data_IF_225319737687
#
_entry.id   IF_225319737687
#
_cell.length_a   1.000
_cell.length_b   1.000
_cell.length_c   1.000
_cell.angle_alpha   90.00
_cell.angle_beta   90.00
_cell.angle_gamma   90.00
#
_symmetry.space_group_name_H-M   'P 1'
#
loop_
_entity.id
_entity.type
_entity.pdbx_description
1 polymer ?
#
# COMPACT_ATOMS: atom_id res chain seq x y z
N UNK A 1 12.00 11.78 -49.50
CA UNK A 1 12.35 13.00 -48.49
C UNK A 1 11.70 12.41 -47.21
N UNK A 2 12.61 10.76 -46.62
CA UNK A 2 12.16 10.71 -45.45
C UNK A 2 12.65 11.33 -43.79
N UNK A 3 12.13 11.94 -43.84
CA UNK A 3 12.67 12.21 -42.22
C UNK A 3 12.60 11.46 -40.81
N UNK A 4 13.56 10.80 -40.52
CA UNK A 4 13.35 9.92 -39.17
C UNK A 4 12.98 10.51 -37.73
N UNK A 5 11.59 9.99 -37.08
CA UNK A 5 11.19 10.54 -36.16
C UNK A 5 11.41 9.34 -35.37
N UNK A 6 12.97 8.96 -35.15
CA UNK A 6 12.92 8.11 -34.10
C UNK A 6 13.95 8.61 -32.88
N UNK A 7 14.19 10.06 -32.55
CA UNK A 7 14.81 10.62 -31.85
C UNK A 7 14.40 10.77 -30.26
N UNK A 8 12.86 11.17 -30.22
CA UNK A 8 12.04 11.18 -29.47
C UNK A 8 11.95 10.11 -28.47
N UNK A 9 11.21 9.01 -29.25
CA UNK A 9 11.25 7.72 -27.73
C UNK A 9 12.24 7.43 -27.22
N UNK A 10 13.63 7.50 -27.73
CA UNK A 10 14.72 6.95 -27.34
C UNK A 10 14.79 8.35 -26.23
N UNK A 11 14.72 8.99 -26.34
CA UNK A 11 14.95 9.89 -25.05
C UNK A 11 14.47 9.79 -23.76
N UNK A 12 12.91 9.35 -24.08
CA UNK A 12 12.39 9.05 -23.30
C UNK A 12 12.03 8.06 -22.22
N UNK A 13 12.62 6.96 -23.18
CA UNK A 13 12.66 5.30 -22.33
C UNK A 13 14.36 5.55 -21.95
N UNK A 14 14.91 6.79 -22.14
CA UNK A 14 16.17 6.65 -21.41
C UNK A 14 15.82 7.81 -19.99
N UNK A 15 14.83 8.79 -19.96
CA UNK A 15 14.95 9.04 -18.92
C UNK A 15 13.74 8.47 -17.67
N UNK A 16 13.01 7.68 -18.54
CA UNK A 16 12.35 6.64 -17.38
C UNK A 16 13.77 5.96 -16.80
N UNK A 17 14.24 5.08 -17.56
CA UNK A 17 15.72 4.34 -17.00
C UNK A 17 16.44 4.95 -15.75
N UNK A 18 16.47 6.52 -16.03
CA UNK A 18 17.42 7.11 -15.32
C UNK A 18 16.25 7.59 -14.01
N UNK A 19 15.11 7.66 -13.92
CA UNK A 19 14.02 8.10 -13.26
C UNK A 19 14.03 6.34 -12.27
N UNK A 20 14.24 5.44 -12.48
CA UNK A 20 14.10 4.22 -11.56
C UNK A 20 15.19 3.65 -11.44
N UNK A 21 16.59 4.16 -12.06
CA UNK A 21 18.26 4.10 -11.15
C UNK A 21 18.02 5.44 -10.01
N UNK A 22 17.68 6.49 -10.55
CA UNK A 22 17.49 7.54 -9.43
C UNK A 22 16.54 7.53 -8.05
N UNK A 23 15.83 6.70 -8.56
CA UNK A 23 15.28 6.19 -7.02
C UNK A 23 15.58 5.17 -6.02
N UNK A 24 16.21 4.31 -6.47
CA UNK A 24 17.12 3.13 -5.67
C UNK A 24 18.09 4.78 -5.33
N UNK A 25 18.93 5.35 -5.75
CA UNK A 25 19.87 6.48 -5.32
C UNK A 25 19.34 7.17 -4.34
N UNK A 26 18.08 8.03 -4.53
CA UNK A 26 17.53 9.04 -3.75
C UNK A 26 16.98 8.64 -2.17
N UNK A 27 16.54 7.03 -1.95
CA UNK A 27 16.49 6.22 -0.93
C UNK A 27 17.62 6.32 0.04
N UNK A 28 18.61 5.81 -0.94
CA UNK A 28 20.13 5.62 -0.56
C UNK A 28 20.60 6.49 0.16
N UNK A 29 20.43 7.67 -0.19
CA UNK A 29 21.21 9.36 -0.08
C UNK A 29 20.79 9.89 1.40
N UNK A 30 19.26 9.78 1.14
CA UNK A 30 18.33 10.04 2.47
C UNK A 30 18.56 9.39 3.68
N UNK A 31 19.08 7.58 3.08
CA UNK A 31 19.10 7.00 4.89
C UNK A 31 20.81 7.27 5.32
N UNK A 32 21.82 8.06 4.70
CA UNK A 32 22.83 8.52 5.32
C UNK A 32 23.81 7.43 5.29
N UNK A 33 23.20 6.23 5.25
CA UNK A 33 24.09 4.83 4.89
C UNK A 33 24.86 4.84 3.61
N UNK A 34 26.53 4.64 4.27
CA UNK A 34 27.36 4.44 3.45
C UNK A 34 27.61 2.80 2.06
N UNK A 35 27.56 3.46 1.22
CA UNK A 35 27.69 2.93 -0.28
C UNK A 35 28.31 1.36 -0.51
N UNK A 36 29.55 1.19 0.64
CA UNK A 36 29.78 -0.16 0.77
C UNK A 36 29.09 -1.09 1.80
N UNK A 37 28.11 -0.64 2.46
CA UNK A 37 27.26 -1.53 3.07
C UNK A 37 25.82 -1.69 2.54
N UNK A 38 25.70 -1.18 1.15
CA UNK A 38 24.79 -1.51 0.52
C UNK A 38 24.88 -2.68 -0.47
N UNK A 39 25.96 -3.02 -1.06
CA UNK A 39 26.20 -3.99 -1.60
C UNK A 39 25.68 -5.52 -0.36
N UNK A 40 26.51 -5.18 0.14
CA UNK A 40 26.36 -6.15 1.54
C UNK A 40 25.07 -6.47 1.39
N UNK A 41 24.12 -5.72 1.60
CA UNK A 41 22.55 -5.55 2.20
C UNK A 41 21.88 -6.13 0.93
N UNK A 42 22.20 -5.77 -0.62
CA UNK A 42 21.33 -6.16 -1.32
C UNK A 42 21.70 -7.86 -1.71
N UNK A 43 22.49 -8.83 -0.89
CA UNK A 43 22.62 -10.18 -1.23
C UNK A 43 21.84 -10.62 0.03
N UNK A 44 21.15 -9.95 0.92
CA UNK A 44 20.90 -10.91 2.06
C UNK A 44 19.36 -10.02 2.34
N UNK A 45 18.91 -9.36 1.60
CA UNK A 45 17.57 -9.20 1.91
C UNK A 45 16.59 -7.89 3.30
N UNK A 46 17.92 -7.14 3.53
CA UNK A 46 18.03 -6.40 4.96
C UNK A 46 17.64 -5.05 4.64
N UNK A 47 18.03 -4.25 3.32
CA UNK A 47 17.73 -3.24 2.97
C UNK A 47 16.20 -2.54 3.33
N UNK A 48 14.96 -3.50 3.34
CA UNK A 48 14.02 -3.20 3.34
C UNK A 48 13.36 -2.72 4.30
N UNK A 49 14.39 -3.28 5.43
CA UNK A 49 14.33 -3.12 6.86
C UNK A 49 14.31 -2.10 7.31
N UNK A 50 15.31 -1.67 7.06
CA UNK A 50 16.54 -0.46 7.17
C UNK A 50 15.48 1.22 7.26
N UNK A 51 15.02 1.01 5.80
CA UNK A 51 14.11 2.33 5.66
C UNK A 51 12.85 2.23 6.12
N UNK A 52 12.33 1.01 6.48
CA UNK A 52 10.94 1.33 7.51
C UNK A 52 11.03 1.36 8.36
N UNK A 53 12.36 1.32 9.46
CA UNK A 53 12.49 1.58 10.92
C UNK A 53 13.25 3.17 10.86
N UNK A 54 13.90 4.20 9.93
CA UNK A 54 14.19 5.62 9.99
C UNK A 54 12.44 6.56 9.78
N UNK A 55 12.50 5.66 8.91
CA UNK A 55 10.41 6.64 8.51
C UNK A 55 9.66 7.02 9.60
N UNK A 56 9.87 5.63 10.95
CA UNK A 56 8.72 5.63 11.98
C UNK A 56 9.15 6.97 13.04
N UNK A 57 10.25 7.39 13.32
CA UNK A 57 10.46 7.99 13.90
C UNK A 57 10.06 9.76 13.34
N UNK A 58 10.28 10.14 12.33
CA UNK A 58 9.52 11.87 11.61
C UNK A 58 8.40 11.98 11.68
N UNK A 59 7.52 10.89 11.98
CA UNK A 59 6.00 11.02 12.28
C UNK A 59 5.31 11.51 13.29
N UNK A 60 6.21 11.13 14.89
CA UNK A 60 5.36 10.83 15.94
C UNK A 60 5.88 12.70 16.57
N UNK A 61 6.02 13.47 15.92
CA UNK A 61 6.82 14.54 16.27
C UNK A 61 5.63 16.08 15.64
N UNK A 62 4.52 15.65 16.20
CA UNK A 62 3.74 16.93 15.45
C UNK A 62 1.54 16.91 16.20
N UNK A 63 1.45 16.39 17.40
CA UNK A 63 0.17 16.88 18.11
C UNK A 63 0.74 18.46 18.71
N UNK A 64 -0.27 19.16 18.37
CA UNK A 64 -0.24 20.49 18.93
C UNK A 64 -0.75 20.10 20.48
N UNK A 65 -0.39 20.62 21.50
CA UNK A 65 -0.71 21.06 22.42
C UNK A 65 -1.58 22.15 22.85
N UNK A 66 -3.00 21.58 22.68
CA UNK A 66 -3.86 22.35 24.07
C UNK A 66 -5.32 22.29 24.17
N UNK A 67 -5.81 21.49 24.77
CA UNK A 67 -7.37 21.83 25.27
C UNK A 67 -7.57 21.23 26.56
N UNK A 68 -8.33 21.79 27.26
CA UNK A 68 -7.99 21.99 28.91
C UNK A 68 -8.65 20.92 29.14
N UNK A 69 -7.84 20.53 30.55
CA UNK A 69 -8.52 19.47 31.72
C UNK A 69 -10.42 19.77 32.35
N UNK A 70 -11.07 18.79 31.91
CA UNK A 70 -12.33 18.31 32.44
C UNK A 70 -12.07 17.14 33.06
N UNK A 71 -12.13 16.62 34.17
CA UNK A 71 -12.29 15.78 35.22
C UNK A 71 -13.64 15.47 35.25
N UNK A 72 -13.82 14.35 34.78
CA UNK A 72 -15.18 13.45 35.24
C UNK A 72 -14.89 12.20 35.35
N UNK A 73 -14.48 11.97 36.70
CA UNK A 73 -14.28 10.69 37.44
C UNK A 73 -15.66 9.79 37.36
N UNK A 74 -15.93 8.88 36.80
CA UNK A 74 -16.65 7.89 36.66
C UNK A 74 -16.14 6.91 36.79
N UNK A 75 -15.93 5.84 37.68
CA UNK A 75 -15.69 4.46 38.18
C UNK A 75 -16.54 3.93 37.33
N UNK A 76 -16.63 3.38 35.88
CA UNK A 76 -17.53 2.38 35.60
C UNK A 76 -16.34 1.26 34.48
N UNK A 77 -16.41 0.40 35.56
CA UNK A 77 -15.93 -1.38 34.77
C UNK A 77 -14.96 -1.27 33.82
N UNK A 78 -13.58 -1.17 33.74
CA UNK A 78 -12.76 -1.42 32.84
C UNK A 78 -12.59 -2.97 32.72
N UNK A 79 -13.77 -3.65 31.81
CA UNK A 79 -13.65 -4.52 31.51
C UNK A 79 -12.71 -5.17 30.12
N UNK A 80 -11.59 -5.12 31.00
CA UNK A 80 -10.39 -6.04 29.52
C UNK A 80 -10.96 -7.74 29.51
N UNK A 81 -11.73 -7.69 28.55
CA UNK A 81 -12.01 -9.12 27.28
C UNK A 81 -10.89 -9.46 27.11
N UNK A 82 -9.65 -10.11 27.95
CA UNK A 82 -8.81 -11.10 27.88
C UNK A 82 -9.31 -12.42 27.16
N UNK A 83 -9.14 -12.79 26.20
CA UNK A 83 -9.91 -14.03 25.72
C UNK A 83 -8.90 -15.05 25.74
N UNK A 84 -7.68 -14.49 26.44
CA UNK A 84 -6.51 -15.53 26.26
C UNK A 84 -5.60 -15.29 25.28
N UNK A 85 -6.30 -14.75 24.20
CA UNK A 85 -5.47 -14.85 22.70
C UNK A 85 -5.67 -13.31 22.23
N UNK A 86 -6.45 -11.87 22.77
CA UNK A 86 -6.97 -10.89 22.20
C UNK A 86 -6.65 -10.19 23.67
N UNK A 87 -5.58 -9.16 23.32
CA UNK A 87 -5.69 -7.71 24.45
C UNK A 87 -6.69 -6.78 23.90
N UNK A 88 -7.00 -6.52 23.94
CA UNK A 88 -8.29 -5.12 23.99
C UNK A 88 -8.60 -4.88 25.05
N UNK A 89 -8.05 -2.67 24.89
CA UNK A 89 -8.65 -1.94 25.84
C UNK A 89 -9.41 -1.08 25.27
N UNK A 90 -10.44 -1.11 25.64
CA UNK A 90 -11.76 -0.18 25.81
C UNK A 90 -11.92 0.32 23.49
N UNK A 91 -12.23 -1.09 23.27
CA UNK A 91 -12.52 -1.36 21.93
C UNK A 91 -11.10 -1.47 20.84
N UNK A 92 -9.81 -1.14 21.46
CA UNK A 92 -8.40 -1.12 20.79
C UNK A 92 -7.96 -2.57 20.76
N UNK A 93 -8.24 -3.23 20.09
CA UNK A 93 -7.18 -4.39 20.03
C UNK A 93 -5.94 -4.31 20.14
N UNK A 94 -5.22 -4.44 21.01
CA UNK A 94 -3.37 -3.89 20.81
C UNK A 94 -2.85 -5.18 20.80
N UNK A 95 -3.22 -6.80 21.22
CA UNK A 95 -2.11 -7.42 20.54
C UNK A 95 -2.97 -8.70 20.63
N UNK A 96 -2.33 -9.50 19.77
CA UNK A 96 -2.61 -10.98 19.12
C UNK A 96 -1.79 -11.91 19.52
N UNK A 97 -2.27 -13.12 20.16
CA UNK A 97 -0.69 -14.27 20.50
C UNK A 97 -1.33 -15.80 20.30
N UNK A 98 -2.59 -15.41 19.62
CA UNK A 98 -3.07 -16.58 18.72
C UNK A 98 -2.20 -17.32 18.12
N UNK A 99 -2.55 -18.91 17.28
CA UNK A 99 -2.32 -19.83 16.55
C UNK A 99 -2.72 -19.97 15.63
N UNK A 100 -4.43 -19.54 15.69
CA UNK A 100 -5.29 -20.11 14.89
C UNK A 100 -4.83 -19.90 13.68
N UNK A 101 -5.53 -20.45 12.49
CA UNK A 101 -5.24 -20.08 11.06
C UNK A 101 -6.45 -19.36 10.40
N UNK A 102 -7.45 -19.35 11.42
CA UNK A 102 -8.24 -18.56 11.13
C UNK A 102 -8.66 -17.29 11.96
N UNK A 103 -8.99 -16.48 11.84
CA UNK A 103 -9.21 -15.11 13.25
C UNK A 103 -10.49 -14.23 12.84
N UNK A 104 -11.34 -14.17 13.40
CA UNK A 104 -12.54 -13.59 13.59
C UNK A 104 -12.24 -12.14 14.55
N UNK A 105 -12.15 -11.11 14.04
CA UNK A 105 -11.80 -9.78 14.72
C UNK A 105 -13.12 -9.92 16.17
N UNK A 106 -13.34 -9.75 16.99
CA UNK A 106 -14.20 -9.70 18.09
C UNK A 106 -15.25 -8.44 18.14
N UNK A 107 -16.57 -8.80 18.10
CA UNK A 107 -17.37 -7.66 17.75
C UNK A 107 -17.25 -6.43 18.94
N UNK A 108 -16.67 -6.45 19.56
CA UNK A 108 -16.08 -4.99 20.99
C UNK A 108 -15.29 -4.76 20.12
N UNK A 109 -14.26 -4.40 19.02
CA UNK A 109 -13.07 -4.17 18.41
C UNK A 109 -13.51 -3.09 17.58
N UNK A 110 -13.32 -1.75 18.17
CA UNK A 110 -14.09 -1.01 16.85
C UNK A 110 -12.09 -0.37 16.30
N UNK A 111 -11.15 -0.69 16.77
CA UNK A 111 -9.95 -0.46 16.09
C UNK A 111 -8.61 -1.45 16.38
N UNK A 112 -8.38 -1.96 15.10
CA UNK A 112 -7.15 -2.67 15.51
C UNK A 112 -5.88 -2.18 15.76
N UNK A 113 -4.99 -2.19 16.40
CA UNK A 113 -3.86 -1.09 16.94
C UNK A 113 -2.65 -1.44 15.77
N UNK A 114 -1.49 -0.75 16.41
CA UNK A 114 -0.44 -1.05 15.52
C UNK A 114 0.45 -1.89 16.04
N UNK A 115 0.75 -2.85 15.00
CA UNK A 115 1.15 -3.77 15.19
C UNK A 115 0.69 -5.37 15.50
N UNK A 116 -0.74 -4.93 15.96
CA UNK A 116 -1.05 -5.94 16.95
C UNK A 116 -1.69 -7.23 16.18
N UNK A 117 -0.92 -7.72 15.00
CA UNK A 117 -0.72 -8.85 14.88
C UNK A 117 0.86 -9.25 13.99
N UNK A 118 1.66 -8.46 14.15
CA UNK A 118 2.81 -8.12 13.17
C UNK A 118 3.51 -9.47 13.15
N UNK A 119 4.25 -9.92 12.18
CA UNK A 119 4.90 -11.54 12.39
C UNK A 119 4.30 -12.40 12.21
N UNK A 120 2.41 -12.39 13.17
CA UNK A 120 2.17 -13.83 13.29
C UNK A 120 2.34 -14.70 11.99
N UNK A 121 2.52 -16.21 12.06
CA UNK A 121 2.76 -17.43 11.30
C UNK A 121 1.89 -18.16 10.92
N UNK A 122 0.73 -17.79 11.87
CA UNK A 122 -0.20 -19.41 11.84
C UNK A 122 -0.99 -18.78 10.82
N UNK A 123 -1.70 -17.32 11.19
CA UNK A 123 -2.65 -16.50 10.42
C UNK A 123 -2.74 -16.75 9.16
N UNK A 124 -4.13 -17.91 8.17
CA UNK A 124 -4.01 -17.96 7.10
C UNK A 124 -5.18 -17.10 6.47
N UNK A 125 -6.35 -16.79 7.26
CA UNK A 125 -7.47 -16.11 6.86
C UNK A 125 -8.09 -15.23 7.89
N UNK A 126 -8.16 -13.71 7.70
CA UNK A 126 -8.62 -12.91 8.74
C UNK A 126 -10.35 -12.17 8.37
N UNK A 127 -11.03 -12.45 8.83
CA UNK A 127 -12.61 -11.85 8.77
C UNK A 127 -12.51 -10.21 9.96
N UNK A 128 -12.50 -9.20 9.50
CA UNK A 128 -13.12 -8.34 9.99
C UNK A 128 -13.79 -7.13 9.35
N UNK A 129 -14.87 -7.50 10.75
CA UNK A 129 -16.46 -7.20 10.54
C UNK A 129 -16.76 -5.50 10.82
N UNK A 130 -17.63 -4.99 10.55
CA UNK A 130 -18.19 -4.02 9.97
C UNK A 130 -18.04 -2.44 11.64
N UNK A 131 -17.68 -2.90 12.99
CA UNK A 131 -17.85 -2.56 13.46
C UNK A 131 -16.38 -1.84 13.55
N UNK A 132 -15.39 -2.43 13.46
CA UNK A 132 -13.79 -2.02 12.86
C UNK A 132 -13.64 -0.77 12.24
N UNK A 133 -13.57 0.22 12.48
CA UNK A 133 -13.48 1.87 11.68
C UNK A 133 -11.95 1.91 11.04
N UNK A 134 -10.68 1.55 12.52
CA UNK A 134 -10.05 1.84 11.72
C UNK A 134 -8.93 0.50 12.02
N UNK A 135 -7.89 0.41 11.10
CA UNK A 135 -6.71 -0.64 10.98
C UNK A 135 -5.71 0.14 11.07
N UNK A 136 -4.58 0.01 11.96
CA UNK A 136 -3.32 0.96 12.21
C UNK A 136 -2.37 0.97 11.81
N UNK A 137 -0.69 1.17 11.45
CA UNK A 137 -0.15 1.10 10.62
C UNK A 137 0.62 -0.22 11.24
N UNK A 138 1.29 -1.34 10.41
CA UNK A 138 1.55 -2.42 10.48
C UNK A 138 1.09 -3.50 11.51
N UNK A 139 -0.23 -3.01 11.07
CA UNK A 139 -1.02 -3.91 11.99
C UNK A 139 -1.05 -5.89 11.81
N UNK A 140 -0.90 -5.95 10.30
CA UNK A 140 -0.54 -7.34 9.92
C UNK A 140 0.69 -7.73 9.02
N UNK A 141 1.48 -6.68 9.39
CA UNK A 141 2.70 -6.57 8.56
C UNK A 141 3.61 -8.05 9.00
N UNK A 142 4.23 -8.80 7.68
CA UNK A 142 5.08 -9.66 8.20
C UNK A 142 3.99 -11.24 8.17
N UNK A 143 2.99 -10.84 8.52
CA UNK A 143 1.99 -11.85 8.34
C UNK A 143 2.34 -13.35 7.21
N UNK A 144 3.23 -13.97 7.40
CA UNK A 144 3.71 -14.40 5.83
C UNK A 144 2.81 -15.30 5.54
N UNK A 145 2.02 -15.84 6.34
CA UNK A 145 0.87 -17.08 5.63
C UNK A 145 -0.01 -16.89 5.52
N UNK A 146 -0.47 -15.27 5.46
CA UNK A 146 -1.95 -14.90 5.33
C UNK A 146 -2.06 -14.54 4.42
N UNK A 147 -3.31 -15.35 3.59
CA UNK A 147 -3.86 -15.94 2.55
C UNK A 147 -5.21 -14.80 1.77
N UNK A 148 -5.38 -15.16 3.14
CA UNK A 148 -6.76 -14.08 2.70
C UNK A 148 -7.54 -13.06 3.68
N UNK A 149 -8.20 -11.70 3.16
CA UNK A 149 -8.71 -10.95 4.53
C UNK A 149 -10.39 -10.65 3.82
N UNK A 150 -10.90 -10.53 5.07
CA UNK A 150 -12.51 -10.36 4.76
C UNK A 150 -12.64 -8.70 5.22
N UNK A 151 -13.21 -7.83 4.89
CA UNK A 151 -12.95 -6.45 5.39
C UNK A 151 -14.71 -6.24 5.05
N UNK A 152 -15.45 -6.16 5.87
CA UNK A 152 -16.70 -5.48 5.52
C UNK A 152 -16.78 -4.17 5.83
N UNK A 153 -18.16 -3.74 5.27
CA UNK A 153 -18.43 -2.42 4.95
C UNK A 153 -18.52 -1.72 6.51
N UNK A 154 -17.86 -0.73 6.79
CA UNK A 154 -17.06 0.13 7.94
C UNK A 154 -16.23 0.06 8.09
N UNK A 155 -15.28 -0.75 7.87
CA UNK A 155 -13.65 0.05 7.75
C UNK A 155 -13.97 1.33 6.99
N UNK A 156 -13.07 2.39 7.57
CA UNK A 156 -12.68 3.41 7.16
C UNK A 156 -11.27 4.08 6.55
N UNK A 157 -10.34 3.38 7.65
CA UNK A 157 -8.79 3.98 7.46
C UNK A 157 -8.15 2.53 7.69
N UNK A 158 -7.00 2.47 6.88
CA UNK A 158 -6.56 1.42 6.77
C UNK A 158 -4.34 2.35 6.69
N UNK A 159 -3.87 2.37 8.13
CA UNK A 159 -2.39 2.61 8.34
C UNK A 159 -1.54 2.25 7.17
N UNK A 160 -0.63 3.09 7.35
CA UNK A 160 1.00 1.98 7.01
C UNK A 160 1.44 0.62 6.54
N UNK A 161 1.79 -0.06 5.38
CA UNK A 161 2.20 -0.97 5.89
C UNK A 161 1.15 -2.38 6.36
N UNK A 162 0.44 -2.04 6.64
CA UNK A 162 -1.06 -3.24 7.32
C UNK A 162 -0.95 -4.17 6.55
N UNK A 163 -0.57 -4.65 5.51
CA UNK A 163 -0.75 -6.02 5.01
C UNK A 163 1.01 -5.75 4.12
N UNK A 164 1.74 -5.25 4.39
CA UNK A 164 2.66 -5.57 3.54
C UNK A 164 3.75 -6.98 3.85
N UNK A 165 4.21 -7.94 3.16
CA UNK A 165 4.93 -9.01 3.04
C UNK A 165 4.16 -10.25 4.04
N UNK A 166 2.61 -9.95 3.11
CA UNK A 166 1.63 -10.77 2.86
C UNK A 166 1.67 -11.92 1.82
N UNK A 167 0.89 -13.16 1.78
CA UNK A 167 1.03 -14.03 1.18
C UNK A 167 -0.78 -13.97 0.66
N UNK A 168 -1.36 -12.09 1.00
CA UNK A 168 -2.61 -12.63 0.10
C UNK A 168 -2.89 -12.78 -1.35
N UNK A 169 -3.85 -13.33 -1.83
CA UNK A 169 -3.94 -13.65 -3.19
C UNK A 169 -4.64 -12.65 -4.10
N UNK A 170 -5.60 -12.30 -2.98
CA UNK A 170 -6.65 -11.28 -3.70
C UNK A 170 -7.27 -10.68 -2.71
N UNK A 171 -7.72 -9.31 -2.45
CA UNK A 171 -7.79 -8.05 -2.30
C UNK A 171 -9.62 -7.70 -2.67
N UNK A 172 -10.54 -7.18 -1.65
CA UNK A 172 -11.91 -6.49 -2.24
C UNK A 172 -12.12 -5.52 -0.76
N UNK A 173 -12.03 -4.13 -1.41
CA UNK A 173 -11.51 -3.29 -0.59
C UNK A 173 -13.13 -2.38 -0.54
N UNK A 174 -13.62 -2.76 1.13
CA UNK A 174 -14.80 -2.00 1.28
C UNK A 174 -15.26 -0.81 0.84
N UNK A 175 -15.89 -0.33 0.05
CA UNK A 175 -16.24 1.44 -0.46
C UNK A 175 -16.53 2.06 0.77
N UNK A 176 -16.68 1.45 2.32
CA UNK A 176 -16.84 2.30 3.39
C UNK A 176 -15.09 3.24 3.33
N UNK A 177 -14.10 2.84 2.89
CA UNK A 177 -12.39 3.12 3.20
C UNK A 177 -12.94 4.50 2.31
N UNK A 178 -12.52 5.76 3.42
CA UNK A 178 -11.65 7.04 3.02
C UNK A 178 -10.23 7.51 3.12
N UNK A 179 -9.66 6.54 3.59
CA UNK A 179 -8.25 6.90 4.01
C UNK A 179 -7.32 5.76 3.74
N UNK A 180 -6.30 5.76 2.87
CA UNK A 180 -5.53 4.48 2.57
C UNK A 180 -3.99 5.20 2.99
N UNK A 181 -3.42 4.91 3.69
CA UNK A 181 -1.39 5.09 4.36
C UNK A 181 -0.76 4.62 3.08
N UNK A 182 0.72 4.47 2.67
CA UNK A 182 1.92 4.52 1.86
C UNK A 182 1.50 3.04 2.63
N UNK A 183 1.91 2.36 1.22
CA UNK A 183 2.45 0.92 1.47
C UNK A 183 1.88 -0.55 2.09
N UNK A 184 0.64 0.04 1.79
CA UNK A 184 -0.52 -1.28 2.32
C UNK A 184 -0.48 -2.27 2.23
N UNK A 185 0.12 -2.83 1.01
CA UNK A 185 0.38 -4.20 0.13
C UNK A 185 1.51 -4.22 -0.57
N UNK A 186 2.93 -3.75 0.33
CA UNK A 186 3.99 -3.58 -0.20
C UNK A 186 4.32 -5.30 -0.39
N UNK A 187 5.16 -6.05 -1.03
CA UNK A 187 5.95 -7.12 -0.85
C UNK A 187 5.04 -8.12 -0.75
N UNK A 188 3.76 -8.26 -1.21
CA UNK A 188 2.84 -9.02 -1.54
C UNK A 188 2.90 -9.53 -2.91
N UNK A 189 4.07 -10.68 -2.52
CA UNK A 189 4.04 -11.11 -3.51
C UNK A 189 3.28 -12.66 -4.38
N UNK A 190 2.44 -12.75 -3.72
CA UNK A 190 0.89 -13.98 -4.19
C UNK A 190 -0.31 -13.00 -4.54
N UNK A 191 -0.31 -11.47 -4.21
CA UNK A 191 -1.06 -10.70 -4.56
C UNK A 191 -1.90 -11.00 -5.95
N UNK A 192 -2.65 -11.57 -6.95
CA UNK A 192 -2.77 -11.69 -7.99
C UNK A 192 -3.50 -10.30 -8.46
N UNK A 193 -4.79 -9.99 -7.37
CA UNK A 193 -5.71 -8.74 -7.69
C UNK A 193 -5.94 -8.38 -6.94
N UNK A 194 -6.53 -7.11 -7.10
CA UNK A 194 -6.95 -5.91 -6.56
C UNK A 194 -8.00 -5.20 -7.11
N UNK A 195 -9.62 -5.23 -6.33
CA UNK A 195 -10.70 -4.24 -6.46
C UNK A 195 -10.55 -3.35 -5.21
N UNK A 196 -10.47 -2.21 -6.14
CA UNK A 196 -10.41 -0.77 -4.84
C UNK A 196 -11.94 -0.33 -5.05
N UNK A 197 -13.33 -1.10 -5.34
CA UNK A 197 -14.57 -0.86 -5.50
C UNK A 197 -15.30 0.96 -5.64
N UNK A 198 -15.52 1.14 -4.96
CA UNK A 198 -15.82 2.88 -5.13
C UNK A 198 -15.27 4.01 -4.86
N UNK A 199 -14.26 3.02 -3.64
CA UNK A 199 -13.78 4.04 -2.73
C UNK A 199 -12.75 5.18 -3.51
N UNK A 200 -13.06 6.42 -3.00
CA UNK A 200 -12.43 7.88 -3.35
C UNK A 200 -11.01 8.31 -3.08
N UNK A 201 -10.82 7.62 -1.56
CA UNK A 201 -9.26 7.97 -1.86
C UNK A 201 -8.33 7.90 -2.59
N UNK A 202 -7.26 8.23 -2.51
CA UNK A 202 -5.99 8.63 -3.70
C UNK A 202 -5.45 7.37 -3.37
N UNK A 203 -5.51 7.06 -4.71
CA UNK A 203 -4.66 5.50 -5.23
C UNK A 203 -3.40 5.47 -6.26
N UNK A 204 -2.35 5.99 -5.69
CA UNK A 204 -0.87 5.72 -6.31
C UNK A 204 -0.10 4.99 -6.21
N UNK A 205 1.03 4.93 -6.59
CA UNK A 205 1.66 4.08 -6.95
C UNK A 205 1.99 3.44 -5.85
N UNK A 206 2.48 4.20 -4.75
CA UNK A 206 2.86 3.94 -3.25
C UNK A 206 1.97 3.30 -2.44
N UNK A 207 0.68 2.60 -2.60
CA UNK A 207 -0.09 1.82 -1.84
C UNK A 207 0.17 0.50 -2.25
N UNK A 208 1.02 -0.15 -3.29
CA UNK A 208 1.06 -0.79 -3.32
C UNK A 208 2.33 -1.16 -4.75
N UNK A 209 3.46 -1.34 -3.36
CA UNK A 209 4.73 -2.09 -4.11
C UNK A 209 5.09 -3.24 -3.86
N UNK A 210 6.31 -3.32 -5.13
CA UNK A 210 6.97 -4.99 -4.81
C UNK A 210 5.79 -5.84 -5.43
N UNK A 211 4.21 -5.94 -5.92
CA UNK A 211 3.90 -6.67 -6.00
C UNK A 211 4.40 -7.83 -7.12
N UNK A 212 4.97 -8.16 -7.10
CA UNK A 212 5.57 -8.92 -8.84
C UNK A 212 4.24 -9.84 -9.46
N UNK A 213 3.44 -10.68 -8.64
CA UNK A 213 2.43 -11.13 -9.16
C UNK A 213 1.32 -10.57 -9.60
N UNK A 214 0.81 -9.03 -9.40
CA UNK A 214 -0.52 -8.39 -9.30
C UNK A 214 -0.59 -8.52 -11.25
N UNK A 215 -1.43 -8.46 -11.85
CA UNK A 215 -1.69 -8.38 -13.28
C UNK A 215 -3.07 -7.85 -13.25
N UNK A 216 -4.06 -8.11 -12.53
CA UNK A 216 -5.73 -7.62 -12.27
C UNK A 216 -5.63 -6.75 -11.21
N UNK A 217 -6.19 -5.24 -11.74
CA UNK A 217 -7.00 -3.93 -10.69
C UNK A 217 -8.06 -3.91 -11.46
N UNK A 218 -9.07 -4.01 -10.32
CA UNK A 218 -10.53 -3.59 -10.69
C UNK A 218 -10.88 -2.52 -9.83
N UNK A 219 -11.78 -1.32 -10.48
CA UNK A 219 -12.55 -0.43 -10.02
C UNK A 219 -13.81 -0.72 -10.25
N UNK A 220 -14.84 0.00 -9.51
CA UNK A 220 -16.46 -0.31 -9.86
C UNK A 220 -16.67 0.58 -11.22
N UNK A 221 -17.65 0.45 -11.63
CA UNK A 221 -18.29 1.51 -13.18
C UNK A 221 -18.83 2.34 -12.17
N UNK A 222 -19.33 2.89 -11.19
CA UNK A 222 -19.51 4.02 -10.51
C UNK A 222 -18.68 4.92 -9.75
N UNK A 223 -17.20 4.10 -9.72
CA UNK A 223 -16.13 4.71 -9.26
C UNK A 223 -15.89 6.48 -10.06
N UNK A 224 -16.02 7.49 -9.22
CA UNK A 224 -16.02 8.97 -9.80
C UNK A 224 -14.78 9.56 -10.12
N UNK A 225 -13.55 8.68 -9.35
CA UNK A 225 -12.69 9.07 -9.39
C UNK A 225 -11.17 8.35 -10.62
N UNK A 226 -11.32 6.83 -10.50
CA UNK A 226 -10.78 6.58 -11.09
C UNK A 226 -11.34 5.01 -12.38
N UNK A 227 -10.83 5.13 -13.69
CA UNK A 227 -10.99 4.39 -14.18
C UNK A 227 -9.82 3.07 -14.84
N UNK A 228 -10.24 1.72 -14.89
CA UNK A 228 -9.29 1.38 -15.39
C UNK A 228 -9.60 0.67 -16.82
N UNK A 229 -8.31 0.59 -17.97
CA UNK A 229 -8.42 0.20 -19.20
C UNK A 229 -6.77 -0.37 -19.34
N UNK A 230 -7.16 -1.74 -20.08
CA UNK A 230 -6.00 -2.75 -20.28
C UNK A 230 -5.22 -3.08 -18.43
N UNK A 231 -6.15 -2.81 -17.53
CA UNK A 231 -5.31 -3.30 -16.56
C UNK A 231 -4.38 -2.04 -15.60
N UNK A 232 -4.51 -0.80 -16.79
CA UNK A 232 -3.74 0.07 -15.86
C UNK A 232 -4.74 0.83 -15.12
N UNK A 233 -4.53 1.58 -13.98
CA UNK A 233 -5.33 2.36 -13.24
C UNK A 233 -5.08 3.77 -13.84
N UNK A 234 -6.26 4.52 -14.31
CA UNK A 234 -5.96 6.26 -14.35
C UNK A 234 -7.13 6.93 -13.77
N UNK A 235 -6.47 7.96 -13.68
CA UNK A 235 -7.92 8.89 -12.96
C UNK A 235 -9.05 8.86 -14.07
N UNK A 236 -10.30 9.14 -13.82
CA UNK A 236 -11.22 8.94 -14.29
C UNK A 236 -11.28 9.30 -15.74
N UNK A 237 -10.37 10.71 -15.75
CA UNK A 237 -10.79 12.16 -16.91
C UNK A 237 -9.69 11.36 -18.29
N UNK A 238 -9.17 9.75 -17.88
CA UNK A 238 -7.62 9.58 -18.63
C UNK A 238 -6.89 10.22 -18.88
N UNK A 239 -6.62 11.92 -18.38
CA UNK A 239 -5.28 12.47 -18.14
C UNK A 239 -3.88 11.79 -17.76
N UNK A 240 -4.14 10.99 -16.54
CA UNK A 240 -3.05 10.68 -15.25
C UNK A 240 -3.18 9.07 -15.38
N UNK A 241 -2.00 8.35 -15.70
CA UNK A 241 -1.47 6.82 -15.51
C UNK A 241 -1.29 7.01 -13.69
N UNK A 242 -2.30 6.08 -12.87
CA UNK A 242 -1.73 6.27 -11.91
C UNK A 242 -1.39 5.18 -10.88
N UNK A 243 -1.43 3.66 -12.03
CA UNK A 243 -0.53 2.68 -11.28
C UNK A 243 -0.62 1.52 -12.84
N UNK A 244 0.39 0.97 -12.73
CA UNK A 244 0.69 0.15 -13.81
C UNK A 244 1.17 -1.13 -13.13
N UNK A 245 0.01 -2.24 -13.03
CA UNK A 245 0.39 -3.78 -12.21
C UNK A 245 1.76 -4.13 -12.51
N UNK A 246 2.42 -4.33 -11.28
CA UNK A 246 3.84 -4.60 -11.25
C UNK A 246 4.33 -6.41 -12.06
N UNK A 247 3.26 -6.92 -11.46
CA UNK A 247 3.20 -8.08 -12.55
C UNK A 247 3.13 -8.01 -14.04
N UNK A 248 3.17 -6.61 -14.49
CA UNK A 248 2.94 -6.75 -16.44
C UNK A 248 3.62 -7.13 -17.22
N UNK A 249 3.82 -8.07 -17.75
CA UNK A 249 5.33 -8.45 -18.31
C UNK A 249 5.34 -8.15 -20.13
N UNK A 250 4.01 -7.52 -20.60
CA UNK A 250 4.05 -6.63 -21.92
C UNK A 250 4.19 -5.66 -22.01
N UNK A 251 4.63 -4.84 -22.87
CA UNK A 251 4.82 -3.22 -23.75
C UNK A 251 3.42 -2.89 -23.10
N UNK A 252 3.96 -1.65 -22.58
CA UNK A 252 2.60 -0.82 -22.79
C UNK A 252 2.62 0.52 -23.20
N UNK A 253 1.65 0.85 -24.02
CA UNK A 253 1.67 1.45 -25.11
C UNK A 253 0.52 2.83 -24.17
N UNK A 254 1.35 3.94 -23.45
CA UNK A 254 0.24 5.06 -22.88
C UNK A 254 -0.39 5.53 -23.81
N UNK A 255 -1.87 5.80 -23.72
CA UNK A 255 -2.49 6.23 -24.87
C UNK A 255 -2.59 7.64 -25.13
N UNK A 256 -2.56 8.05 -26.15
CA UNK A 256 -2.91 9.34 -26.33
C UNK A 256 -3.79 10.55 -25.74
N UNK A 257 -3.41 11.63 -25.48
CA UNK A 257 -4.44 12.58 -24.22
C UNK A 257 -4.14 12.35 -22.70
N UNK A 258 -3.05 11.20 -22.42
CA UNK A 258 -2.84 10.79 -21.33
C UNK A 258 -1.23 12.69 -20.63
N UNK A 259 -1.71 13.12 -20.05
CA UNK A 259 -0.86 13.96 -19.74
C UNK A 259 0.36 14.05 -18.48
N UNK A 260 -0.33 13.04 -17.62
CA UNK A 260 0.91 12.96 -16.17
C UNK A 260 1.12 11.39 -16.54
N UNK A 261 1.72 10.79 -15.73
CA UNK A 261 2.71 9.55 -14.82
C UNK A 261 2.53 9.97 -13.31
N UNK A 262 1.88 9.68 -13.15
CA UNK A 262 1.54 9.88 -11.59
C UNK A 262 2.95 9.46 -10.57
N UNK A 263 3.06 9.45 -9.38
CA UNK A 263 4.38 8.84 -8.91
C UNK A 263 4.05 7.83 -8.63
N UNK A 264 5.20 7.25 -8.28
CA UNK A 264 4.91 5.34 -8.27
C UNK A 264 4.50 4.44 -9.22
N UNK A 265 3.97 5.39 -10.32
CA UNK A 265 3.33 4.69 -11.13
C UNK A 265 3.48 3.61 -11.70
N UNK A 266 4.77 3.32 -12.06
CA UNK A 266 5.93 1.81 -12.57
C UNK A 266 6.37 1.12 -11.95
N UNK A 267 5.79 1.36 -10.66
CA UNK A 267 7.23 0.74 -9.49
C UNK A 267 7.25 -0.85 -9.65
N UNK A 268 8.50 -1.21 -9.66
CA UNK A 268 8.58 -2.54 -9.68
C UNK A 268 7.85 -3.30 -10.92
N UNK A 269 7.58 -2.18 -11.49
CA UNK A 269 6.51 -3.23 -12.77
C UNK A 269 7.23 -3.99 -13.57
N UNK A 270 7.10 -4.96 -14.53
CA UNK A 270 8.06 -6.00 -14.87
C UNK A 270 7.87 -5.79 -16.38
N UNK A 271 6.78 -5.27 -16.99
CA UNK A 271 6.94 -4.39 -18.45
C UNK A 271 8.75 -4.08 -18.93
N UNK A 272 8.76 -4.17 -20.17
CA UNK A 272 9.84 -4.45 -20.40
C UNK A 272 10.13 -2.56 -21.89
N UNK A 273 9.41 -2.51 -22.06
CA UNK A 273 8.98 -1.39 -22.55
C UNK A 273 7.92 -0.37 -22.48
N UNK A 274 7.71 0.84 -21.97
CA UNK A 274 7.01 1.54 -22.24
C UNK A 274 6.89 3.02 -23.21
N UNK A 275 5.97 2.89 -24.02
CA UNK A 275 6.04 4.07 -24.80
C UNK A 275 4.89 5.22 -24.28
N UNK A 276 5.81 6.69 -24.49
CA UNK A 276 4.63 7.86 -23.46
C UNK A 276 4.53 8.47 -25.16
N UNK A 277 3.32 8.77 -25.35
CA UNK A 277 3.00 9.77 -26.44
C UNK A 277 3.40 11.56 -26.37
N UNK A 278 3.25 12.11 -27.09
CA UNK A 278 3.77 13.41 -27.29
C UNK A 278 2.95 14.63 -26.45
N UNK A 279 1.74 14.14 -25.60
CA UNK A 279 0.74 14.78 -25.22
C UNK A 279 1.46 14.55 -23.16
N UNK A 280 2.38 13.55 -22.55
CA UNK A 280 2.69 13.56 -21.52
C UNK A 280 4.07 14.86 -21.34
N UNK A 281 3.61 15.81 -20.61
CA UNK A 281 4.02 16.57 -19.92
C UNK A 281 4.67 16.87 -18.38
N UNK A 282 4.31 15.64 -17.87
CA UNK A 282 5.11 15.20 -16.52
C UNK A 282 5.04 13.78 -15.91
N UNK A 283 6.32 13.48 -15.42
CA UNK A 283 6.29 12.54 -15.19
C UNK A 283 6.76 12.51 -13.77
N UNK A 284 5.95 11.74 -12.87
CA UNK A 284 5.97 11.82 -11.05
C UNK A 284 7.34 10.65 -11.09
N UNK A 285 7.54 11.36 -9.35
CA UNK A 285 9.22 10.60 -8.80
C UNK A 285 8.73 8.69 -8.65
#
# INVERSE_FOLDING_TARGET
MHRHKSGKGWRNVMKMKRILTGMLGAAILAAGVNLLSVQAAENAGVMEYIAATEYIEETEAAEPENAEKQVFETEEDTKTADTGEFTINNGLLTKYTGTAETVTIPSNVSRIGKSAFQNNKYIKSVIIPGNVRKIEMLAFYGCSNLESVTMAEGVEEIGMQTFSETHLKSVVLPKSIIKMDRLVFTSCNRLTSIDFTEGTYNINGDIIGSCAALTEIKVSGNNTRYQVKDNVLYEKNGKTVCYCPAGRKTDMNVPDGVEHIGDFAFWDCLTTKVTLPDSVKSIGE
#
